data_IF_625138201538
#
_entry.id   IF_625138201538
#
_cell.length_a   1.000
_cell.length_b   1.000
_cell.length_c   1.000
_cell.angle_alpha   90.00
_cell.angle_beta   90.00
_cell.angle_gamma   90.00
#
_symmetry.space_group_name_H-M   'P 1'
#
loop_
_entity.id
_entity.type
_entity.pdbx_description
1 polymer ?
#
# COMPACT_ATOMS: atom_id res chain seq x y z
N UNK A 1 -16.79 -5.23 15.89
CA UNK A 1 -16.74 -6.28 14.95
C UNK A 1 -15.38 -6.41 14.56
N UNK A 2 -15.10 -7.51 14.18
CA UNK A 2 -13.62 -7.95 13.68
C UNK A 2 -14.42 -8.47 12.78
N UNK A 3 -14.24 -7.71 11.61
CA UNK A 3 -14.15 -8.69 10.21
C UNK A 3 -12.73 -9.10 10.07
N UNK A 4 -12.60 -10.68 9.90
CA UNK A 4 -11.74 -11.26 9.75
C UNK A 4 -11.50 -11.88 8.13
N UNK A 5 -11.24 -11.05 7.08
CA UNK A 5 -11.80 -11.91 5.62
C UNK A 5 -10.39 -12.26 5.22
N UNK A 6 -10.44 -13.57 5.09
CA UNK A 6 -9.51 -14.74 5.02
C UNK A 6 -9.90 -14.57 3.43
N UNK A 7 -8.92 -13.57 2.88
CA UNK A 7 -8.82 -14.09 1.55
C UNK A 7 -8.05 -15.62 1.25
N UNK A 8 -8.76 -16.33 0.82
CA UNK A 8 -7.89 -17.66 -0.11
C UNK A 8 -7.02 -17.31 -1.21
N UNK A 9 -5.87 -16.24 -0.65
CA UNK A 9 -5.04 -16.13 -2.06
C UNK A 9 -4.06 -17.13 -1.58
N UNK A 10 -3.74 -18.14 -2.67
CA UNK A 10 -2.56 -19.23 -2.51
C UNK A 10 -1.78 -18.41 -2.55
N UNK A 11 -0.80 -18.60 -1.57
CA UNK A 11 0.45 -17.92 -1.12
C UNK A 11 1.06 -18.42 -1.99
N UNK A 12 1.74 -19.43 -3.10
CA UNK A 12 2.06 -19.72 -4.02
C UNK A 12 1.82 -19.00 -5.40
N UNK A 13 0.80 -18.14 -5.13
CA UNK A 13 0.45 -17.42 -6.21
C UNK A 13 1.19 -15.74 -6.33
N UNK A 14 1.79 -15.30 -4.89
CA UNK A 14 2.57 -13.94 -4.61
C UNK A 14 4.19 -14.09 -4.21
N UNK A 15 4.58 -14.10 -5.56
CA UNK A 15 5.83 -14.17 -6.07
C UNK A 15 6.87 -13.01 -5.47
N UNK A 16 6.09 -12.18 -6.13
CA UNK A 16 7.02 -10.98 -6.72
C UNK A 16 5.73 -9.70 -5.55
N UNK A 17 6.69 -8.15 -5.93
CA UNK A 17 6.17 -7.38 -5.56
C UNK A 17 5.33 -6.86 -6.40
N UNK A 18 5.25 -6.61 -7.41
CA UNK A 18 4.19 -6.50 -8.63
C UNK A 18 2.97 -7.45 -8.28
N UNK A 19 2.87 -8.73 -8.15
CA UNK A 19 1.77 -9.32 -7.86
C UNK A 19 1.42 -9.34 -6.13
N UNK A 20 1.74 -8.72 -5.47
CA UNK A 20 1.04 -8.03 -4.40
C UNK A 20 0.47 -7.13 -4.49
N UNK A 21 1.10 -5.84 -5.47
CA UNK A 21 0.57 -4.80 -5.64
C UNK A 21 -1.13 -4.97 -6.72
N UNK A 22 -1.10 -5.68 -7.37
CA UNK A 22 -1.86 -6.26 -8.92
C UNK A 22 -3.34 -6.96 -7.85
N UNK A 23 -2.87 -8.10 -7.49
CA UNK A 23 -3.66 -8.86 -7.09
C UNK A 23 -3.85 -8.72 -5.58
N UNK A 24 -3.61 -8.51 -4.99
CA UNK A 24 -3.78 -8.77 -3.29
C UNK A 24 -4.61 -7.51 -3.00
N UNK A 25 -3.41 -6.02 -2.93
CA UNK A 25 -3.89 -4.53 -2.26
C UNK A 25 -4.98 -4.26 -3.09
N UNK A 26 -5.20 -4.42 -4.13
CA UNK A 26 -6.81 -3.87 -4.46
C UNK A 26 -7.96 -4.63 -3.78
N UNK A 27 -8.09 -5.77 -3.30
CA UNK A 27 -8.97 -6.79 -2.98
C UNK A 27 -9.04 -6.09 -1.31
N UNK A 28 -7.96 -6.06 -0.82
CA UNK A 28 -7.71 -5.38 0.51
C UNK A 28 -7.96 -3.98 0.78
N UNK A 29 -7.51 -3.31 -0.36
CA UNK A 29 -8.58 -1.81 0.10
C UNK A 29 -9.97 -1.56 -0.35
N UNK A 30 -10.34 -2.77 -1.17
CA UNK A 30 -12.22 -2.45 -1.69
C UNK A 30 -12.52 -3.27 -0.02
N UNK A 31 -11.85 -4.33 0.78
CA UNK A 31 -12.57 -4.63 1.93
C UNK A 31 -12.38 -4.17 3.10
N UNK A 32 -11.12 -3.01 3.48
CA UNK A 32 -11.08 -1.93 4.34
C UNK A 32 -12.10 -1.05 3.82
N UNK A 33 -12.69 -1.09 3.03
CA UNK A 33 -14.34 -0.15 1.94
C UNK A 33 -13.71 1.19 2.00
N UNK A 34 -12.18 1.21 1.44
CA UNK A 34 -11.50 2.39 0.85
C UNK A 34 -12.43 2.51 -0.75
N UNK A 35 -12.87 3.44 -1.74
CA UNK A 35 -14.06 3.39 -2.92
C UNK A 35 -12.43 3.63 -3.84
N UNK A 36 -12.81 3.14 -5.14
CA UNK A 36 -11.74 2.79 -6.45
C UNK A 36 -11.10 4.30 -6.02
N UNK A 37 -11.84 5.66 -6.24
CA UNK A 37 -11.53 7.07 -6.18
C UNK A 37 -10.50 7.55 -5.08
N UNK A 38 -10.47 6.70 -4.04
CA UNK A 38 -9.71 7.35 -3.12
C UNK A 38 -8.36 6.30 -3.07
N UNK A 39 -7.95 5.28 -4.28
CA UNK A 39 -6.77 4.61 -4.11
C UNK A 39 -6.23 5.19 -5.24
N UNK A 40 -4.70 5.90 -4.35
CA UNK A 40 -4.23 6.07 -5.88
C UNK A 40 -2.58 5.80 -5.98
N UNK A 41 -2.39 5.31 -7.29
CA UNK A 41 -1.52 4.24 -7.43
C UNK A 41 -0.08 4.76 -7.71
N UNK A 42 0.91 3.86 -7.67
CA UNK A 42 1.80 4.55 -7.89
C UNK A 42 2.30 5.49 -9.15
N UNK A 43 2.23 5.59 -10.48
CA UNK A 43 1.90 5.71 -11.67
C UNK A 43 1.99 7.26 -11.57
N UNK A 44 0.66 7.48 -10.69
CA UNK A 44 -0.09 9.15 -10.38
C UNK A 44 0.68 10.01 -9.48
N UNK A 45 1.47 9.39 -8.59
CA UNK A 45 2.14 9.89 -7.78
C UNK A 45 3.64 10.42 -7.53
N UNK A 46 3.86 12.10 -7.33
CA UNK A 46 5.10 12.11 -7.37
C UNK A 46 5.64 11.84 -6.33
N UNK A 47 7.10 11.28 -6.29
CA UNK A 47 7.96 10.92 -4.81
C UNK A 47 7.52 12.48 -3.89
N UNK A 48 7.25 11.58 -3.07
CA UNK A 48 6.61 12.25 -1.70
C UNK A 48 7.89 13.18 -1.14
N UNK A 49 7.40 14.12 -0.25
CA UNK A 49 8.78 14.29 0.82
C UNK A 49 8.52 13.83 1.94
N UNK A 50 9.18 13.30 2.24
CA UNK A 50 9.45 12.14 3.80
C UNK A 50 10.66 13.34 5.02
N UNK A 51 9.87 14.18 5.81
CA UNK A 51 10.62 14.56 6.72
C UNK A 51 11.00 13.57 8.06
N UNK A 52 11.76 12.78 8.49
CA UNK A 52 12.00 12.60 9.77
C UNK A 52 13.71 13.62 10.62
N UNK A 53 12.69 14.05 11.28
CA UNK A 53 13.40 15.14 11.82
C UNK A 53 14.02 16.01 11.45
N UNK A 54 15.31 16.22 11.26
CA UNK A 54 16.41 17.26 10.24
C UNK A 54 16.69 16.74 8.86
N UNK A 55 16.25 15.37 8.75
CA UNK A 55 16.75 14.77 6.92
C UNK A 55 15.25 15.31 6.45
N UNK A 56 15.93 15.36 4.91
CA UNK A 56 14.45 15.41 4.22
C UNK A 56 14.83 14.51 2.90
N UNK A 57 14.02 13.10 2.92
CA UNK A 57 14.13 12.57 1.56
C UNK A 57 12.85 12.82 1.01
N UNK A 58 13.01 12.21 -0.61
CA UNK A 58 12.08 11.81 -1.39
C UNK A 58 12.15 10.56 -1.68
N UNK A 59 10.70 9.84 -1.27
CA UNK A 59 10.54 8.42 -1.31
C UNK A 59 9.32 8.08 -2.70
N UNK A 60 9.55 7.47 -3.24
CA UNK A 60 8.16 7.12 -4.44
C UNK A 60 7.70 6.04 -3.16
N UNK A 61 6.15 5.94 -3.53
CA UNK A 61 5.12 4.63 -2.92
C UNK A 61 4.17 4.27 -3.97
N UNK A 62 3.61 3.23 -3.28
CA UNK A 62 3.28 2.24 -4.23
C UNK A 62 1.24 2.73 -4.63
N UNK A 63 0.95 2.98 -3.43
CA UNK A 63 -0.27 3.82 -3.02
C UNK A 63 0.02 4.72 -2.05
N UNK A 64 -1.26 5.72 -2.42
CA UNK A 64 -2.00 6.41 -1.52
C UNK A 64 -3.60 6.17 -1.54
N UNK A 65 -3.31 6.20 -0.04
CA UNK A 65 -5.35 5.79 0.57
C UNK A 65 -5.73 7.39 1.07
N UNK A 66 -6.61 8.05 0.49
CA UNK A 66 -7.32 9.08 0.67
C UNK A 66 -8.56 8.85 1.83
N UNK A 67 -8.92 9.83 2.47
CA UNK A 67 -9.90 9.88 3.24
C UNK A 67 -11.29 10.56 3.05
N UNK A 68 -11.94 10.54 2.65
CA UNK A 68 -13.53 11.10 2.77
C UNK A 68 -13.22 12.53 2.20
N UNK A 69 -12.62 13.05 2.91
CA UNK A 69 -12.38 14.59 2.33
C UNK A 69 -11.29 14.67 0.95
N UNK A 70 -10.97 13.62 0.71
CA UNK A 70 -9.76 13.81 -0.55
C UNK A 70 -8.33 14.06 -0.14
N UNK A 71 -8.13 13.89 1.52
CA UNK A 71 -6.71 14.44 1.90
C UNK A 71 -6.32 12.86 1.80
N UNK A 72 -5.00 12.62 1.98
CA UNK A 72 -3.74 11.72 1.76
C UNK A 72 -3.91 11.21 3.53
N UNK A 73 -4.32 10.27 3.96
CA UNK A 73 -4.34 9.16 5.13
C UNK A 73 -3.50 8.74 5.20
N UNK A 74 -3.22 7.56 4.71
CA UNK A 74 -2.65 6.32 4.66
C UNK A 74 -1.68 6.21 3.22
N UNK A 75 -0.10 5.97 3.39
CA UNK A 75 0.89 5.35 2.90
C UNK A 75 0.96 3.79 2.41
N UNK A 76 1.24 3.55 1.34
CA UNK A 76 1.15 2.17 1.51
C UNK A 76 2.48 1.57 0.85
N UNK A 77 3.29 1.10 0.62
CA UNK A 77 4.83 0.27 0.34
C UNK A 77 4.52 -1.33 0.67
N UNK A 78 4.43 -1.87 -1.22
CA UNK A 78 4.45 -3.37 -1.00
C UNK A 78 6.13 -3.83 -1.10
N UNK A 79 5.89 -4.83 -0.26
CA UNK A 79 7.06 -5.80 -0.61
C UNK A 79 6.77 -7.61 -1.31
N UNK A 80 7.84 -8.00 -1.72
CA UNK A 80 7.53 -9.26 -1.65
C UNK A 80 7.76 -10.11 -0.68
N UNK A 81 6.23 -10.65 -1.11
CA UNK A 81 6.35 -12.02 0.55
C UNK A 81 7.30 -12.58 1.57
N UNK A 82 8.62 -12.64 0.37
CA UNK A 82 9.87 -13.25 1.38
C UNK A 82 10.47 -12.33 2.52
N UNK A 83 10.20 -11.00 2.25
CA UNK A 83 10.57 -9.80 2.78
C UNK A 83 10.23 -9.71 3.90
N UNK A 84 10.77 -9.73 5.01
CA UNK A 84 10.15 -9.25 6.57
C UNK A 84 9.91 -7.33 6.46
N UNK A 85 8.46 -7.41 6.88
CA UNK A 85 8.09 -5.96 7.08
C UNK A 85 8.95 -4.84 7.89
N UNK A 86 9.71 -5.87 8.56
CA UNK A 86 10.62 -4.87 9.83
C UNK A 86 11.62 -4.21 9.03
N UNK A 87 11.90 -5.13 8.26
CA UNK A 87 13.14 -4.38 7.01
C UNK A 87 12.90 -4.05 5.78
N UNK A 88 11.18 -3.54 5.69
CA UNK A 88 11.31 -3.30 4.11
C UNK A 88 10.86 -1.56 4.85
N UNK A 89 11.17 -0.94 5.75
CA UNK A 89 10.96 0.17 6.51
C UNK A 89 12.56 0.71 6.80
N UNK A 90 13.36 1.37 5.41
CA UNK A 90 14.36 2.00 5.65
C UNK A 90 14.23 3.49 4.78
#
# INVERSE_FOLDING_TARGET
MSISTLFKIDSTMLTTEAEVETRLLPKIFKDLGYPDKAIIPKKHIKALKINDGTKSSMKEVDFILKNSEGHAKVIVEAKEPSINIMDAWG
#
